data_IF_034125974846
#
_entry.id   IF_034125974846
#
_cell.length_a   1.000
_cell.length_b   1.000
_cell.length_c   1.000
_cell.angle_alpha   90.00
_cell.angle_beta   90.00
_cell.angle_gamma   90.00
#
_symmetry.space_group_name_H-M   'P 1'
#
loop_
_entity.id
_entity.type
_entity.pdbx_description
1 polymer ?
#
# COMPACT_ATOMS: atom_id res chain seq x y z
N UNK A 1 -3.50 23.51 -32.00
CA UNK A 1 -3.46 22.07 -31.69
C UNK A 1 -4.76 22.18 -29.98
N UNK A 2 -5.64 21.27 -30.30
CA UNK A 2 -6.77 21.21 -29.73
C UNK A 2 -6.17 20.46 -27.98
N UNK A 3 -6.47 21.62 -26.74
CA UNK A 3 -5.56 20.97 -25.58
C UNK A 3 -6.52 20.02 -24.64
N UNK A 4 -8.39 20.08 -25.49
CA UNK A 4 -9.28 19.24 -24.52
C UNK A 4 -8.83 17.60 -24.70
N UNK A 5 -8.07 17.03 -25.44
CA UNK A 5 -7.83 15.79 -25.51
C UNK A 5 -6.54 15.56 -24.48
N UNK A 6 -5.69 16.66 -24.41
CA UNK A 6 -4.35 16.74 -23.49
C UNK A 6 -5.16 16.99 -21.90
N UNK A 7 -5.93 17.74 -22.04
CA UNK A 7 -6.55 17.84 -20.85
C UNK A 7 -7.15 16.88 -20.45
N UNK A 8 -7.72 16.02 -20.78
CA UNK A 8 -8.89 15.11 -20.50
C UNK A 8 -7.75 13.53 -20.31
N UNK A 9 -6.83 13.64 -20.85
CA UNK A 9 -5.67 12.65 -20.73
C UNK A 9 -4.63 12.86 -19.07
N UNK A 10 -4.90 14.27 -18.69
CA UNK A 10 -3.88 14.31 -17.49
C UNK A 10 -4.99 14.27 -16.43
N UNK A 11 -6.42 14.92 -16.95
CA UNK A 11 -6.98 13.84 -15.59
C UNK A 11 -7.61 12.53 -15.47
N UNK A 12 -7.66 12.04 -16.34
CA UNK A 12 -7.81 10.36 -16.26
C UNK A 12 -6.27 9.97 -15.42
N UNK A 13 -4.92 10.73 -16.07
CA UNK A 13 -4.01 9.93 -15.27
C UNK A 13 -4.22 10.15 -13.74
N UNK A 14 -4.54 11.52 -13.70
CA UNK A 14 -4.48 11.73 -11.97
C UNK A 14 -5.10 11.17 -10.99
N UNK A 15 -6.51 11.00 -11.89
CA UNK A 15 -7.55 9.61 -10.65
C UNK A 15 -7.22 8.40 -11.18
N UNK A 16 -6.38 7.87 -12.24
CA UNK A 16 -5.44 6.48 -11.93
C UNK A 16 -4.90 6.72 -10.92
N UNK A 17 -3.62 7.54 -11.08
CA UNK A 17 -2.98 7.51 -9.56
C UNK A 17 -3.47 7.90 -8.01
N UNK A 18 -4.34 9.16 -7.91
CA UNK A 18 -4.90 8.71 -6.98
C UNK A 18 -6.03 7.48 -6.46
N UNK A 19 -6.25 6.59 -7.55
CA UNK A 19 -7.01 5.24 -7.36
C UNK A 19 -6.06 3.71 -7.12
N UNK A 20 -4.46 4.53 -7.13
CA UNK A 20 -3.36 3.25 -7.25
C UNK A 20 -2.79 3.81 -5.53
N UNK A 21 -2.52 4.85 -5.11
CA UNK A 21 -2.35 5.13 -4.02
C UNK A 21 -3.41 4.76 -3.09
N UNK A 22 -4.71 5.08 -2.98
CA UNK A 22 -5.54 4.44 -1.90
C UNK A 22 -5.73 2.84 -1.78
N UNK A 23 -5.42 2.32 -3.52
CA UNK A 23 -5.95 0.47 -3.19
C UNK A 23 -4.03 0.54 -2.46
N UNK A 24 -2.99 1.31 -2.92
CA UNK A 24 -1.69 1.09 -1.71
C UNK A 24 -1.82 0.97 -0.30
N UNK A 25 -2.91 2.12 -0.04
CA UNK A 25 -2.65 2.22 1.19
C UNK A 25 -3.51 1.36 1.68
N UNK A 26 -4.91 0.72 0.99
CA UNK A 26 -5.87 -0.64 1.36
C UNK A 26 -4.68 -2.25 1.71
N UNK A 27 -4.16 -2.18 1.15
CA UNK A 27 -3.01 -3.08 1.15
C UNK A 27 -2.28 -2.82 2.23
N UNK A 28 -1.76 -1.96 2.53
CA UNK A 28 -0.97 -1.75 3.90
C UNK A 28 -1.79 -1.68 4.90
N UNK A 29 -2.92 -1.22 5.47
CA UNK A 29 -3.65 -1.46 6.51
C UNK A 29 -4.06 -2.81 6.67
N UNK A 30 -4.36 -3.60 5.75
CA UNK A 30 -4.83 -4.91 5.87
C UNK A 30 -3.38 -6.03 6.14
N UNK A 31 -2.45 -5.72 5.67
CA UNK A 31 -1.63 -6.53 6.34
C UNK A 31 -0.73 -5.90 7.61
N UNK A 32 -0.90 -4.90 7.38
CA UNK A 32 -0.57 -4.54 9.38
C UNK A 32 -1.41 -5.19 9.80
N UNK A 33 -2.85 -5.11 9.89
CA UNK A 33 -4.12 -5.67 10.68
C UNK A 33 -3.36 -7.37 10.75
N UNK A 34 -3.60 -7.81 9.66
CA UNK A 34 -3.12 -9.32 9.71
C UNK A 34 -1.59 -9.75 10.83
N UNK A 35 -0.29 -8.44 10.42
CA UNK A 35 0.48 -9.16 11.20
C UNK A 35 0.17 -8.88 12.78
N UNK A 36 -0.58 -7.58 13.50
CA UNK A 36 -1.03 -7.59 14.59
C UNK A 36 -1.82 -8.53 15.58
N UNK A 37 -2.75 -8.43 14.25
CA UNK A 37 -4.00 -9.77 15.54
C UNK A 37 -3.45 -11.10 15.04
N UNK A 38 -2.08 -11.76 14.59
CA UNK A 38 -1.43 -13.07 14.79
C UNK A 38 -0.37 -13.05 15.41
N UNK A 39 -0.04 -14.07 16.34
CA UNK A 39 1.23 -14.28 17.20
C UNK A 39 1.95 -15.53 16.06
N UNK A 40 1.58 -15.92 15.23
CA UNK A 40 1.51 -17.12 14.48
C UNK A 40 3.42 -16.52 13.68
N UNK A 41 3.92 -17.64 13.84
CA UNK A 41 5.65 -17.83 13.94
C UNK A 41 5.60 -18.24 12.16
N UNK A 42 5.50 -17.35 11.42
CA UNK A 42 5.55 -17.18 9.76
C UNK A 42 4.83 -15.76 8.67
N UNK A 43 3.59 -15.46 9.96
CA UNK A 43 3.22 -14.55 9.26
C UNK A 43 3.79 -12.96 8.78
N UNK A 44 4.64 -12.83 8.80
CA UNK A 44 5.60 -12.21 7.62
C UNK A 44 6.19 -12.74 6.49
N UNK A 45 5.79 -14.01 6.36
CA UNK A 45 6.22 -14.56 4.74
C UNK A 45 5.09 -14.83 4.38
N UNK A 46 3.68 -15.16 4.64
CA UNK A 46 2.75 -15.17 4.43
C UNK A 46 2.35 -13.95 3.71
N UNK A 47 2.66 -12.51 4.43
CA UNK A 47 2.35 -11.62 4.05
C UNK A 47 2.95 -11.01 2.15
N UNK A 48 4.29 -11.63 3.11
CA UNK A 48 5.08 -11.53 1.65
C UNK A 48 4.45 -12.28 0.34
N UNK A 49 4.52 -13.85 0.80
CA UNK A 49 3.82 -14.41 -0.65
C UNK A 49 2.54 -13.73 -0.91
N UNK A 50 1.59 -12.89 -0.47
CA UNK A 50 0.59 -12.38 -1.16
C UNK A 50 0.85 -10.95 -1.37
N UNK A 51 1.62 -10.63 -0.95
CA UNK A 51 1.58 -8.51 -1.49
C UNK A 51 2.84 -8.86 -2.66
N UNK A 52 3.58 -9.94 -2.24
CA UNK A 52 5.30 -9.74 -3.31
C UNK A 52 6.18 -8.60 -2.37
N UNK A 53 5.72 -8.30 -1.35
CA UNK A 53 6.87 -7.51 -0.64
C UNK A 53 7.78 -8.20 -0.05
N UNK A 54 9.42 -7.83 0.11
CA UNK A 54 10.15 -8.17 0.82
C UNK A 54 9.87 -7.88 2.82
N UNK A 55 10.38 -9.36 2.90
CA UNK A 55 10.26 -9.02 4.97
C UNK A 55 10.89 -7.54 5.40
N UNK A 56 11.81 -7.04 4.39
CA UNK A 56 12.96 -5.78 5.00
C UNK A 56 11.69 -4.55 4.78
N UNK A 57 10.67 -4.57 3.58
CA UNK A 57 9.42 -3.50 3.37
C UNK A 57 8.63 -3.76 4.78
N UNK A 58 7.95 -4.69 4.84
CA UNK A 58 7.13 -5.04 6.21
C UNK A 58 7.42 -4.67 7.19
N UNK A 59 9.07 -5.15 7.68
CA UNK A 59 9.65 -4.23 8.97
C UNK A 59 9.26 -2.69 8.61
N UNK A 60 9.48 -2.27 7.44
CA UNK A 60 9.71 -0.68 7.54
C UNK A 60 8.45 -0.29 7.72
N UNK A 61 7.40 -0.89 7.42
CA UNK A 61 6.25 -0.33 7.15
C UNK A 61 5.44 -0.75 9.21
N UNK A 62 5.50 -1.75 9.25
CA UNK A 62 5.46 -1.94 10.41
C UNK A 62 6.13 -0.99 11.81
N UNK A 63 7.56 -1.14 11.81
CA UNK A 63 8.16 0.67 12.83
C UNK A 63 7.28 1.77 12.06
N UNK A 64 7.02 2.12 10.97
CA UNK A 64 6.58 3.36 10.55
C UNK A 64 5.12 3.55 11.77
N UNK A 65 4.32 2.19 11.14
CA UNK A 65 3.00 2.45 11.77
C UNK A 65 2.65 2.11 13.35
N UNK A 66 3.64 2.01 13.84
CA UNK A 66 4.36 2.20 15.19
C UNK A 66 4.68 3.43 16.33
N UNK A 67 5.40 4.07 14.84
CA UNK A 67 5.79 5.71 15.32
C UNK A 67 4.59 6.54 14.72
N UNK A 68 4.03 6.33 14.19
CA UNK A 68 2.31 7.10 14.12
C UNK A 68 1.37 6.96 14.92
N UNK A 69 1.52 5.95 15.73
CA UNK A 69 0.40 5.57 16.76
C UNK A 69 0.46 6.99 17.68
N UNK A 70 0.01 7.82 18.59
CA UNK A 70 0.12 8.15 19.74
C UNK A 70 0.25 8.00 20.95
#
# INVERSE_FOLDING_TARGET
MDSAKLELAAIRYREAEAALDAARADVQAEALAFLRDTDESGAQAEVARITGWTGTHLRRLAKKAEEAAP
#
